data_IF_437730333420
#
_entry.id   IF_437730333420
#
_cell.length_a   1.000
_cell.length_b   1.000
_cell.length_c   1.000
_cell.angle_alpha   90.00
_cell.angle_beta   90.00
_cell.angle_gamma   90.00
#
_symmetry.space_group_name_H-M   'P 1'
#
loop_
_entity.id
_entity.type
_entity.pdbx_description
1 polymer ?
#
# COMPACT_ATOMS: atom_id res chain seq x y z
N UNK A 1 20.20 -10.51 10.96
CA UNK A 1 20.45 -9.60 10.02
C UNK A 1 19.60 -8.22 10.01
N UNK A 2 18.08 -8.48 9.52
CA UNK A 2 17.53 -6.97 9.07
C UNK A 2 17.17 -6.51 10.83
N UNK A 3 17.15 -7.33 11.65
CA UNK A 3 16.83 -6.67 12.88
C UNK A 3 17.94 -5.70 13.47
N UNK A 4 19.32 -6.18 13.26
CA UNK A 4 20.66 -5.60 13.07
C UNK A 4 21.09 -4.34 12.90
N UNK A 5 20.26 -3.99 11.85
CA UNK A 5 20.47 -2.80 10.85
C UNK A 5 18.91 -2.31 10.17
N UNK A 6 18.05 -1.62 11.00
CA UNK A 6 17.24 -1.01 10.72
C UNK A 6 17.20 -0.21 9.97
N UNK A 7 16.94 -0.05 8.69
CA UNK A 7 16.98 1.02 7.77
C UNK A 7 15.55 1.14 6.88
N UNK A 8 15.17 2.12 6.56
CA UNK A 8 13.99 2.84 5.59
C UNK A 8 13.88 1.77 4.77
N UNK A 9 12.96 1.19 4.51
CA UNK A 9 12.36 -0.18 3.39
C UNK A 9 11.04 0.39 2.57
N UNK A 10 10.98 0.89 1.51
CA UNK A 10 9.37 0.52 0.62
C UNK A 10 9.74 -0.33 -0.19
N UNK A 11 8.68 -0.01 -0.75
CA UNK A 11 7.72 -1.23 -2.04
C UNK A 11 6.25 -1.13 -1.42
N UNK A 12 5.91 -1.96 -2.50
CA UNK A 12 4.36 -1.99 -2.18
C UNK A 12 4.22 -3.28 -3.65
N UNK A 13 2.69 -3.56 -3.37
CA UNK A 13 2.54 -5.21 -4.66
C UNK A 13 3.24 -6.58 -3.90
N UNK A 14 3.39 -7.21 -4.64
CA UNK A 14 4.46 -8.06 -3.88
C UNK A 14 5.67 -8.25 -2.99
N UNK A 15 6.04 -6.91 -2.75
CA UNK A 15 6.47 -6.04 -1.43
C UNK A 15 5.99 -6.89 -0.31
N UNK A 16 4.65 -6.87 0.09
CA UNK A 16 4.04 -7.01 0.90
C UNK A 16 4.51 -8.18 1.99
N UNK A 17 4.71 -9.38 1.51
CA UNK A 17 5.23 -10.20 2.31
C UNK A 17 6.75 -10.10 2.98
N UNK A 18 7.34 -9.15 2.65
CA UNK A 18 8.62 -8.44 3.26
C UNK A 18 8.52 -7.49 4.10
N UNK A 19 7.53 -6.55 4.21
CA UNK A 19 6.77 -5.66 4.75
C UNK A 19 6.21 -5.61 5.88
N UNK A 20 5.36 -7.37 6.02
CA UNK A 20 5.09 -8.61 6.78
C UNK A 20 6.28 -8.81 7.61
N UNK A 21 6.75 -9.05 6.74
CA UNK A 21 8.08 -10.76 7.78
C UNK A 21 8.55 -8.92 8.63
N UNK A 22 9.10 -8.07 8.04
CA UNK A 22 9.78 -6.54 9.12
C UNK A 22 9.06 -6.48 9.68
N UNK A 23 7.71 -6.09 9.92
CA UNK A 23 6.57 -6.07 10.87
C UNK A 23 6.64 -7.22 12.07
N UNK A 24 6.91 -8.87 11.75
CA UNK A 24 7.32 -9.65 12.70
C UNK A 24 8.35 -9.39 13.51
N UNK A 25 9.10 -8.70 12.81
CA UNK A 25 10.75 -8.47 13.38
C UNK A 25 10.44 -7.50 14.33
N UNK A 26 9.62 -6.59 14.25
CA UNK A 26 9.53 -5.07 15.48
C UNK A 26 9.85 -4.17 14.81
N UNK A 27 10.18 -4.17 13.46
CA UNK A 27 10.74 -3.36 12.39
C UNK A 27 9.67 -2.09 11.74
N UNK A 28 9.40 -1.13 11.34
CA UNK A 28 8.56 -0.61 10.98
C UNK A 28 9.17 -0.26 9.55
N UNK A 29 8.61 -0.44 8.20
CA UNK A 29 8.69 -0.47 6.66
C UNK A 29 7.63 0.70 6.43
N UNK A 30 7.89 1.11 5.17
CA UNK A 30 6.89 2.21 4.69
C UNK A 30 5.98 1.32 3.26
N UNK A 31 5.04 1.33 3.27
CA UNK A 31 4.35 1.07 2.17
C UNK A 31 3.95 2.33 1.21
N UNK A 32 4.71 2.26 0.07
CA UNK A 32 4.84 3.15 -0.83
C UNK A 32 5.73 2.92 -2.29
N UNK A 33 5.87 4.10 -3.01
CA UNK A 33 6.68 4.05 -4.07
C UNK A 33 7.73 3.38 -4.28
N UNK A 34 7.88 2.69 -5.57
CA UNK A 34 8.84 1.96 -6.17
C UNK A 34 9.64 2.70 -7.62
N UNK A 35 10.87 1.60 -7.70
CA UNK A 35 11.76 2.72 -8.52
C UNK A 35 11.23 2.66 -9.60
N UNK A 36 10.58 1.54 -10.60
CA UNK A 36 10.05 0.82 -11.79
C UNK A 36 8.99 2.27 -12.54
N UNK A 37 8.38 1.64 -11.16
CA UNK A 37 6.45 2.20 -11.55
C UNK A 37 6.53 3.86 -10.77
N UNK A 38 7.28 4.41 -10.19
CA UNK A 38 6.91 5.71 -9.67
C UNK A 38 8.38 6.31 -9.84
N UNK A 39 9.35 6.50 -9.55
CA UNK A 39 10.72 7.14 -9.32
C UNK A 39 11.12 7.02 -11.26
N UNK A 40 10.82 6.28 -11.70
CA UNK A 40 11.00 5.98 -13.20
C UNK A 40 9.93 6.29 -14.16
N UNK A 41 8.81 7.79 -13.37
CA UNK A 41 8.21 7.79 -14.62
C UNK A 41 9.11 8.92 -15.29
N UNK A 42 8.16 8.86 -17.00
CA UNK A 42 8.14 9.11 -18.19
C UNK A 42 8.10 10.80 -17.94
N UNK A 43 9.14 11.58 -18.28
CA UNK A 43 9.01 13.26 -18.33
C UNK A 43 9.91 13.85 -16.88
N UNK A 44 8.57 13.23 -15.62
CA UNK A 44 8.41 14.44 -14.75
C UNK A 44 8.05 13.32 -13.27
N UNK A 45 8.34 13.59 -12.63
CA UNK A 45 8.03 12.47 -11.38
C UNK A 45 6.46 13.65 -10.91
N UNK A 46 5.57 12.86 -10.42
CA UNK A 46 4.44 13.70 -9.81
C UNK A 46 4.85 14.37 -8.30
N UNK A 47 4.92 15.64 -8.21
CA UNK A 47 4.91 16.39 -7.30
C UNK A 47 4.31 15.58 -5.53
N UNK A 48 3.00 14.99 -5.60
CA UNK A 48 1.88 14.31 -4.74
C UNK A 48 2.54 13.08 -4.15
N UNK A 49 3.76 12.15 -5.06
CA UNK A 49 4.42 10.93 -4.41
C UNK A 49 5.51 11.44 -4.09
N UNK A 50 6.15 11.91 -4.94
CA UNK A 50 7.91 12.49 -3.81
C UNK A 50 7.56 13.86 -2.70
N UNK A 51 6.64 14.64 -2.57
CA UNK A 51 6.51 15.71 -1.57
C UNK A 51 5.59 14.52 0.06
N UNK A 52 4.86 13.78 -0.39
CA UNK A 52 4.29 12.86 0.62
C UNK A 52 5.51 11.94 1.34
N UNK A 53 6.10 10.83 0.20
CA UNK A 53 7.08 10.36 0.82
C UNK A 53 8.10 10.88 1.40
N UNK A 54 8.61 12.12 0.88
CA UNK A 54 9.74 12.14 1.45
C UNK A 54 9.33 13.01 3.09
N UNK A 55 7.77 13.50 3.57
CA UNK A 55 7.64 13.88 4.21
C UNK A 55 7.76 13.27 5.28
N UNK A 56 6.69 11.52 4.53
CA UNK A 56 7.05 10.58 5.65
C UNK A 56 8.54 9.33 6.18
N UNK A 57 9.42 9.89 4.98
CA UNK A 57 11.04 8.94 5.58
C UNK A 57 12.11 9.86 5.83
N UNK A 58 11.57 11.71 5.80
CA UNK A 58 12.93 12.60 5.85
C UNK A 58 12.73 13.72 7.19
N UNK A 59 10.93 13.65 7.64
CA UNK A 59 10.92 14.27 8.83
C UNK A 59 10.39 13.10 9.62
N UNK A 60 10.71 14.00 11.52
CA UNK A 60 10.18 13.03 12.39
C UNK A 60 8.98 13.81 13.16
N UNK A 61 8.33 14.69 12.49
CA UNK A 61 7.12 15.23 12.98
C UNK A 61 5.65 14.32 12.56
N UNK A 62 4.82 14.22 13.24
CA UNK A 62 3.67 13.61 12.18
C UNK A 62 3.16 13.84 10.97
N UNK A 63 2.87 13.01 9.95
CA UNK A 63 2.92 12.99 9.01
C UNK A 63 1.78 14.20 8.28
N UNK A 64 0.51 13.76 9.60
CA UNK A 64 -0.45 14.76 9.56
C UNK A 64 -2.00 14.51 8.98
N UNK A 65 -2.57 14.94 7.86
CA UNK A 65 -3.35 14.30 7.09
C UNK A 65 -2.93 14.50 5.63
N UNK A 66 -3.25 13.26 5.49
CA UNK A 66 -3.72 12.58 3.81
C UNK A 66 -4.49 13.16 2.61
N UNK A 67 -4.63 14.18 2.20
CA UNK A 67 -5.42 14.57 1.28
C UNK A 67 -5.25 13.81 0.12
N UNK A 68 -6.52 13.22 -0.98
CA UNK A 68 -6.40 13.14 -2.03
C UNK A 68 -5.33 13.81 -2.87
N UNK A 69 -4.98 12.99 -4.09
CA UNK A 69 -4.03 13.97 -4.98
C UNK A 69 -5.32 14.52 -5.89
N UNK A 70 -5.13 15.76 -7.00
CA UNK A 70 -5.97 16.11 -7.59
C UNK A 70 -6.22 15.36 -8.89
N UNK A 71 -5.35 14.61 -9.80
CA UNK A 71 -4.93 13.95 -10.31
C UNK A 71 -4.11 12.90 -9.98
N UNK A 72 -4.75 11.33 -11.46
CA UNK A 72 -3.75 10.00 -11.12
C UNK A 72 -3.67 10.18 -12.53
N UNK A 73 -2.57 9.09 -12.98
CA UNK A 73 -2.16 8.75 -14.12
C UNK A 73 -2.94 7.63 -14.92
N UNK A 74 -3.09 7.69 -16.07
CA UNK A 74 -3.82 6.54 -16.95
C UNK A 74 -2.81 5.22 -16.95
N UNK A 75 -3.25 4.11 -16.68
CA UNK A 75 -2.23 2.78 -17.42
C UNK A 75 -2.54 2.73 -18.33
N UNK A 76 -1.09 1.46 -18.95
CA UNK A 76 -1.28 1.59 -20.43
C UNK A 76 0.16 1.90 -21.31
N UNK A 77 0.72 2.67 -20.72
CA UNK A 77 2.20 3.46 -21.46
C UNK A 77 3.35 2.14 -20.91
N UNK A 78 3.88 1.76 -22.18
CA UNK A 78 4.72 0.85 -22.10
C UNK A 78 6.45 1.18 -21.59
N UNK A 79 6.83 0.55 -21.37
CA UNK A 79 7.87 1.27 -20.43
C UNK A 79 9.23 0.68 -21.93
N UNK A 80 8.78 0.87 -23.16
CA UNK A 80 10.15 1.12 -24.29
C UNK A 80 10.66 2.22 -24.37
N UNK A 81 12.03 2.13 -24.38
CA UNK A 81 13.28 3.15 -24.43
C UNK A 81 13.05 4.41 -25.07
N UNK A 82 12.51 4.06 -26.54
CA UNK A 82 11.49 5.21 -27.32
C UNK A 82 10.01 6.05 -26.67
N UNK A 83 9.62 5.37 -25.79
CA UNK A 83 8.15 6.09 -25.19
C UNK A 83 8.94 6.83 -23.61
N UNK A 84 10.48 6.76 -23.55
CA UNK A 84 10.93 7.85 -22.07
C UNK A 84 10.73 9.11 -22.49
N UNK A 85 10.01 9.87 -23.62
CA UNK A 85 9.37 11.51 -24.02
C UNK A 85 8.23 11.73 -23.65
N UNK A 86 7.44 10.71 -23.70
CA UNK A 86 5.90 10.55 -23.52
C UNK A 86 5.26 10.66 -22.02
N UNK A 87 5.15 11.23 -21.72
CA UNK A 87 3.96 11.75 -20.61
C UNK A 87 3.05 10.96 -20.12
N UNK A 88 2.56 10.25 -19.67
CA UNK A 88 1.03 9.48 -19.27
C UNK A 88 0.57 10.38 -19.06
N UNK A 89 -1.15 9.98 -19.84
CA UNK A 89 -1.93 10.89 -19.35
C UNK A 89 -2.64 10.95 -18.18
N UNK A 90 -2.93 11.86 -17.47
CA UNK A 90 -3.53 12.59 -16.40
C UNK A 90 -5.04 12.34 -16.07
N UNK A 91 -5.76 11.91 -15.31
CA UNK A 91 -7.22 12.21 -15.11
C UNK A 91 -7.46 12.76 -13.88
N UNK A 92 -8.62 13.70 -13.62
CA UNK A 92 -9.32 13.86 -12.54
C UNK A 92 -8.97 12.76 -11.58
N UNK A 93 -8.56 12.77 -9.97
CA UNK A 93 -8.90 11.93 -8.90
C UNK A 93 -10.26 12.20 -8.48
N UNK A 94 -11.08 11.52 -7.66
CA UNK A 94 -12.00 11.83 -6.46
C UNK A 94 -11.54 11.64 -5.09
N UNK A 95 -12.33 12.54 -4.38
CA UNK A 95 -12.40 12.74 -2.85
C UNK A 95 -12.39 11.47 -2.18
N UNK A 96 -12.18 10.93 -0.97
CA UNK A 96 -12.44 9.71 -0.45
C UNK A 96 -14.10 9.35 0.02
N UNK A 97 -14.44 8.03 -0.61
CA UNK A 97 -16.00 7.60 -0.15
C UNK A 97 -15.45 7.08 0.82
N UNK A 98 -16.63 7.31 1.78
CA UNK A 98 -16.95 7.20 3.04
C UNK A 98 -18.17 5.82 2.38
N UNK A 99 -18.01 4.43 3.08
CA UNK A 99 -19.02 3.34 2.70
C UNK A 99 -19.69 3.24 3.72
N UNK A 100 -19.17 3.28 4.85
CA UNK A 100 -19.98 2.66 6.32
C UNK A 100 -19.05 2.94 7.50
N UNK A 101 -19.86 2.74 8.60
CA UNK A 101 -19.12 3.09 10.09
C UNK A 101 -19.53 4.64 10.07
N UNK A 102 -19.08 5.02 11.72
CA UNK A 102 -19.50 6.74 12.09
C UNK A 102 -18.15 6.69 13.65
N UNK A 103 -18.15 8.24 13.58
CA UNK A 103 -16.92 8.86 14.89
C UNK A 103 -15.87 8.10 14.39
N UNK A 104 -14.92 8.59 15.17
CA UNK A 104 -12.99 8.58 14.93
C UNK A 104 -12.70 7.49 15.18
N UNK A 105 -11.77 6.45 14.58
CA UNK A 105 -10.87 5.17 15.01
C UNK A 105 -9.96 5.91 15.14
N UNK A 106 -8.90 5.21 15.95
CA UNK A 106 -7.68 5.46 15.39
C UNK A 106 -6.79 4.07 16.25
N UNK A 107 -5.57 3.30 15.48
CA UNK A 107 -4.81 2.69 15.29
C UNK A 107 -3.53 2.40 14.32
N UNK A 108 -2.12 1.57 14.87
CA UNK A 108 -1.84 1.45 14.00
C UNK A 108 -1.96 0.48 12.59
N UNK A 109 -1.61 0.66 11.64
CA UNK A 109 -1.59 -0.11 10.42
C UNK A 109 -1.10 -0.53 9.70
N UNK A 110 -1.87 -1.87 9.51
CA UNK A 110 -1.35 -3.18 8.71
C UNK A 110 -1.97 -3.85 8.17
N UNK A 111 -0.89 -4.41 6.81
CA UNK A 111 -2.16 -4.75 5.52
C UNK A 111 -1.08 -4.92 4.16
N UNK A 112 -1.43 -3.96 3.25
CA UNK A 112 -0.73 -4.05 2.10
C UNK A 112 -1.46 -4.50 0.47
N UNK A 113 -0.74 -4.79 -0.38
CA UNK A 113 -1.29 -5.62 -1.38
C UNK A 113 -2.42 -6.97 -1.42
N UNK A 114 -3.70 -6.86 -1.39
CA UNK A 114 -5.20 -7.86 -1.41
C UNK A 114 -4.85 -9.44 -1.51
N UNK A 115 -4.48 -9.54 -2.59
CA UNK A 115 -3.17 -10.71 -3.32
C UNK A 115 -2.20 -11.20 -2.62
N UNK A 116 -1.32 -10.24 -2.67
CA UNK A 116 -0.07 -10.61 -1.48
C UNK A 116 -0.66 -10.90 -0.36
N UNK A 117 -1.27 -10.46 0.50
CA UNK A 117 -1.76 -10.76 2.07
C UNK A 117 -2.55 -12.03 1.87
N UNK A 118 -3.53 -12.18 1.09
CA UNK A 118 -3.99 -13.21 0.56
C UNK A 118 -3.32 -14.52 0.79
N UNK A 119 -2.76 -14.76 -0.26
CA UNK A 119 -1.71 -15.89 -0.37
C UNK A 119 -1.15 -16.12 0.83
N UNK A 120 -1.17 -15.26 1.75
CA UNK A 120 -0.25 -15.63 2.81
C UNK A 120 -0.58 -16.35 4.22
N UNK A 121 -1.56 -16.35 3.77
CA UNK A 121 -2.86 -17.45 4.72
C UNK A 121 -2.19 -18.87 4.85
N UNK A 122 -2.57 -19.10 6.37
CA UNK A 122 -1.78 -20.73 6.71
C UNK A 122 -0.38 -20.46 6.36
N UNK A 123 0.68 -19.35 5.85
CA UNK A 123 1.98 -19.67 6.22
C UNK A 123 2.37 -19.26 7.48
N UNK A 124 3.79 -19.01 8.12
CA UNK A 124 4.36 -18.13 8.86
C UNK A 124 4.13 -16.87 8.49
N UNK A 125 4.13 -16.05 7.59
CA UNK A 125 4.62 -15.10 7.33
C UNK A 125 3.12 -14.00 7.30
N UNK A 126 1.91 -15.08 7.15
CA UNK A 126 0.97 -14.19 7.76
C UNK A 126 1.04 -13.48 9.15
N UNK A 127 0.31 -12.38 9.49
CA UNK A 127 0.87 -11.67 10.96
C UNK A 127 -0.19 -12.88 11.59
N UNK A 128 -0.26 -12.87 12.96
CA UNK A 128 -0.93 -13.50 14.02
C UNK A 128 -2.42 -12.92 13.74
N UNK A 129 -3.58 -13.44 14.13
CA UNK A 129 -4.86 -12.85 14.68
C UNK A 129 -4.78 -11.85 15.41
N UNK A 130 -4.06 -11.94 16.61
CA UNK A 130 -3.91 -10.93 17.68
C UNK A 130 -3.38 -9.67 17.09
N UNK A 131 -3.00 -9.55 16.37
CA UNK A 131 -2.23 -8.98 15.37
C UNK A 131 -2.93 -7.53 14.72
N UNK A 132 -3.84 -7.33 14.16
CA UNK A 132 -4.74 -7.20 13.95
C UNK A 132 -5.86 -6.36 15.12
N UNK A 133 -5.97 -6.64 16.21
CA UNK A 133 -6.46 -5.78 17.11
C UNK A 133 -6.12 -5.18 17.56
N UNK A 134 -7.20 -3.82 17.12
CA UNK A 134 -7.30 -2.35 17.36
C UNK A 134 -6.37 -1.49 16.64
N UNK A 135 -5.88 -2.61 15.07
CA UNK A 135 -5.41 -1.78 13.91
C UNK A 135 -5.99 -1.23 13.06
N UNK A 136 -5.83 -0.75 12.24
CA UNK A 136 -6.46 0.22 10.98
C UNK A 136 -5.85 -0.81 9.78
N UNK A 137 -6.95 -1.48 9.17
CA UNK A 137 -6.32 -2.51 8.13
C UNK A 137 -6.50 -1.64 7.34
N UNK A 138 -5.34 -1.69 5.85
CA UNK A 138 -5.24 -0.83 4.57
C UNK A 138 -4.81 -1.93 3.47
N UNK A 139 -5.77 -2.37 2.05
CA UNK A 139 -6.07 -3.25 1.36
C UNK A 139 -6.20 -1.79 -0.31
N UNK A 140 -5.24 -2.33 -0.74
CA UNK A 140 -5.32 -2.04 -2.28
C UNK A 140 -5.11 -3.23 -3.45
N UNK A 141 -6.08 -3.08 -4.41
CA UNK A 141 -5.86 -4.52 -5.65
C UNK A 141 -4.55 -4.31 -6.51
N UNK A 142 -4.08 -5.17 -7.09
CA UNK A 142 -3.02 -5.45 -8.08
C UNK A 142 -3.51 -4.99 -9.48
N UNK A 143 -2.34 -5.03 -10.30
CA UNK A 143 -2.82 -5.49 -11.77
C UNK A 143 -3.58 -6.35 -12.21
N UNK A 144 -3.46 -7.49 -11.63
CA UNK A 144 -4.19 -8.66 -11.79
C UNK A 144 -5.57 -8.46 -12.33
N UNK A 145 -5.98 -7.37 -11.33
CA UNK A 145 -7.62 -6.77 -11.15
C UNK A 145 -8.74 -8.10 -11.38
N UNK A 146 -8.36 -8.82 -9.59
CA UNK A 146 -9.05 -9.47 -9.59
C UNK A 146 -10.77 -9.50 -9.34
N UNK A 147 -11.66 -10.69 -9.43
CA UNK A 147 -13.00 -10.03 -9.91
C UNK A 147 -13.21 -9.96 -8.36
N UNK A 148 -14.81 -9.29 -8.69
CA UNK A 148 -15.54 -8.77 -7.21
C UNK A 148 -16.02 -10.33 -6.62
N UNK A 149 -16.66 -11.44 -7.15
CA UNK A 149 -16.77 -12.40 -6.51
C UNK A 149 -15.91 -12.90 -5.80
N UNK A 150 -14.18 -13.13 -6.35
CA UNK A 150 -12.92 -13.54 -5.51
C UNK A 150 -12.77 -12.69 -4.37
N UNK A 151 -12.86 -10.93 -4.80
CA UNK A 151 -12.57 -10.43 -3.51
C UNK A 151 -13.52 -10.29 -2.34
N UNK A 152 -15.39 -11.06 -2.77
CA UNK A 152 -16.06 -10.46 -1.97
C UNK A 152 -15.56 -11.88 -0.95
N UNK A 153 -15.32 -13.11 -1.48
CA UNK A 153 -14.85 -14.61 -0.96
C UNK A 153 -13.77 -14.16 -0.43
N UNK A 154 -12.69 -13.38 -0.37
CA UNK A 154 -11.71 -13.55 0.21
C UNK A 154 -12.02 -12.28 1.67
N UNK A 155 -12.79 -11.61 1.03
CA UNK A 155 -12.98 -10.19 2.42
C UNK A 155 -14.01 -11.46 3.41
N UNK A 156 -14.83 -12.12 3.22
CA UNK A 156 -15.76 -13.16 3.96
C UNK A 156 -14.55 -13.94 4.64
N UNK A 157 -13.49 -14.17 3.98
CA UNK A 157 -12.53 -15.27 4.54
C UNK A 157 -12.01 -14.55 6.04
N UNK A 158 -11.11 -13.67 5.35
CA UNK A 158 -10.77 -12.65 6.72
C UNK A 158 -11.79 -12.53 8.11
N UNK A 159 -13.39 -12.10 7.40
CA UNK A 159 -14.15 -12.41 8.71
C UNK A 159 -14.27 -13.32 9.59
N UNK A 160 -13.86 -14.40 8.90
CA UNK A 160 -14.33 -15.79 9.69
C UNK A 160 -12.85 -16.18 9.97
N UNK A 161 -11.69 -15.85 9.62
CA UNK A 161 -10.53 -15.71 10.80
C UNK A 161 -10.27 -14.97 11.74
N UNK A 162 -11.47 -13.76 12.04
CA UNK A 162 -11.32 -13.20 13.12
C UNK A 162 -10.45 -11.51 13.03
N UNK A 163 -10.53 -11.15 11.59
CA UNK A 163 -9.20 -10.28 11.32
C UNK A 163 -9.87 -8.73 11.54
N UNK A 164 -11.55 -8.95 11.52
CA UNK A 164 -12.31 -8.01 11.98
C UNK A 164 -12.81 -7.57 13.13
N UNK A 165 -12.93 -8.74 14.17
CA UNK A 165 -13.14 -8.51 15.42
C UNK A 165 -12.13 -7.94 16.29
#
# INVERSE_FOLDING_TARGET
VIRQHPKIFIGYSDITPLHLHMYKLGITSFYGPALLTDFAENVELDAYTVDHLFSAIGDTQPIGNIPTSDEVRVFGLRWEEDKRHIAREKMPNGDYIHISGHGTVQGQLIGGCFESLDKLRGTPYFPELEQFQGKILFLETSEVQVDPMSVEETLRAFGLMGIYD
#
